data_IF_591493739639
#
_entry.id   IF_591493739639
#
_cell.length_a   1.000
_cell.length_b   1.000
_cell.length_c   1.000
_cell.angle_alpha   90.00
_cell.angle_beta   90.00
_cell.angle_gamma   90.00
#
_symmetry.space_group_name_H-M   'P 1'
#
loop_
_entity.id
_entity.type
_entity.pdbx_description
1 polymer ?
#
# COMPACT_ATOMS: atom_id res chain seq x y z
N UNK A 1 -11.78 32.29 74.11
CA UNK A 1 -12.50 32.96 72.30
C UNK A 1 -12.37 32.25 71.37
N UNK A 2 -12.50 31.12 70.89
CA UNK A 2 -13.94 30.90 70.03
C UNK A 2 -13.86 32.21 69.22
N UNK A 3 -13.80 31.56 67.91
CA UNK A 3 -14.77 31.80 66.69
C UNK A 3 -13.70 30.32 65.75
N UNK A 4 -14.23 29.56 65.84
CA UNK A 4 -15.53 28.87 64.82
C UNK A 4 -15.86 29.19 63.32
N UNK A 5 -16.12 28.23 62.53
CA UNK A 5 -16.30 27.56 61.02
C UNK A 5 -15.40 27.78 60.26
N UNK A 6 -15.17 26.38 59.56
CA UNK A 6 -16.18 25.60 59.24
C UNK A 6 -17.52 25.31 58.13
N UNK A 7 -16.99 25.16 56.97
CA UNK A 7 -17.71 25.14 55.77
C UNK A 7 -16.55 24.03 54.81
N UNK A 8 -17.19 23.03 54.34
CA UNK A 8 -17.45 22.26 53.80
C UNK A 8 -17.09 21.90 51.96
N UNK A 9 -16.67 20.58 52.23
CA UNK A 9 -16.63 19.78 50.85
C UNK A 9 -17.98 20.29 49.71
N UNK A 10 -17.47 20.91 48.47
CA UNK A 10 -18.57 20.95 47.65
C UNK A 10 -17.86 20.46 45.97
N UNK A 11 -18.19 19.57 45.78
CA UNK A 11 -18.32 18.92 44.37
C UNK A 11 -18.25 20.06 43.36
N UNK A 12 -17.09 19.73 42.16
CA UNK A 12 -16.86 20.19 41.14
C UNK A 12 -18.22 19.25 40.06
N UNK A 13 -19.11 19.75 40.36
CA UNK A 13 -19.87 18.75 39.28
C UNK A 13 -20.41 20.09 38.33
N UNK A 14 -19.58 20.27 38.01
CA UNK A 14 -19.90 21.71 36.72
C UNK A 14 -20.85 21.01 35.78
N UNK A 15 -22.28 21.00 35.64
CA UNK A 15 -23.58 21.02 34.74
C UNK A 15 -22.77 20.44 33.22
N UNK A 16 -22.98 19.15 32.93
CA UNK A 16 -23.16 18.21 31.94
C UNK A 16 -24.30 18.04 31.35
N UNK A 17 -25.61 18.64 31.64
CA UNK A 17 -26.84 17.89 31.36
C UNK A 17 -28.01 18.88 30.55
N UNK A 18 -27.12 19.76 29.91
CA UNK A 18 -28.00 20.23 28.86
C UNK A 18 -27.98 19.47 27.92
N UNK A 19 -28.96 18.20 28.26
CA UNK A 19 -29.15 17.64 26.95
C UNK A 19 -30.33 18.44 26.08
N UNK A 20 -30.05 19.50 25.28
CA UNK A 20 -31.11 19.39 24.23
C UNK A 20 -31.67 18.80 23.65
N UNK A 21 -33.11 18.64 24.28
CA UNK A 21 -34.29 18.44 23.71
C UNK A 21 -34.52 19.28 22.49
N UNK A 22 -33.72 18.89 21.14
CA UNK A 22 -34.06 19.31 19.45
C UNK A 22 -35.58 19.02 19.42
N UNK A 23 -36.45 20.20 19.50
CA UNK A 23 -37.59 20.60 18.86
C UNK A 23 -37.87 20.02 17.86
N UNK A 24 -38.53 19.29 16.70
CA UNK A 24 -38.22 18.92 15.75
C UNK A 24 -38.37 19.87 15.09
N UNK A 25 -37.83 21.13 14.34
CA UNK A 25 -38.20 22.18 13.61
C UNK A 25 -38.86 21.38 12.49
N UNK A 26 -39.80 22.73 11.80
CA UNK A 26 -40.71 22.41 10.68
C UNK A 26 -40.15 22.09 9.77
N UNK A 27 -39.85 20.75 9.43
CA UNK A 27 -40.00 20.26 8.10
C UNK A 27 -40.51 21.27 6.87
N UNK A 28 -39.20 22.08 6.06
CA UNK A 28 -39.37 22.41 5.15
C UNK A 28 -39.78 22.11 3.83
N UNK A 29 -40.76 21.80 3.15
CA UNK A 29 -41.39 20.90 2.21
C UNK A 29 -41.59 22.10 1.37
N UNK A 30 -40.97 22.03 0.23
CA UNK A 30 -41.44 22.70 -1.16
C UNK A 30 -42.56 21.55 -2.32
N UNK A 31 -43.58 21.82 -2.62
CA UNK A 31 -44.42 20.98 -3.41
C UNK A 31 -44.17 21.76 -4.24
N UNK A 32 -44.00 21.15 -5.59
CA UNK A 32 -44.64 21.88 -7.14
C UNK A 32 -44.73 21.34 -7.87
N UNK A 33 -46.00 21.67 -8.68
CA UNK A 33 -46.99 20.70 -9.34
C UNK A 33 -47.35 21.46 -10.77
N UNK A 34 -47.03 20.26 -11.72
CA UNK A 34 -46.90 20.71 -13.37
C UNK A 34 -48.11 20.58 -14.01
N UNK A 35 -48.37 21.33 -15.29
CA UNK A 35 -49.17 21.07 -15.93
C UNK A 35 -49.66 19.34 -16.56
N UNK A 36 -48.51 18.44 -16.55
CA UNK A 36 -48.61 17.19 -16.64
C UNK A 36 -49.15 16.20 -15.71
N UNK A 37 -49.94 16.54 -15.13
CA UNK A 37 -50.36 16.26 -13.34
C UNK A 37 -49.37 15.47 -12.62
N UNK A 38 -48.19 15.89 -12.68
CA UNK A 38 -47.19 15.71 -11.44
C UNK A 38 -47.22 16.40 -10.50
N UNK A 39 -46.76 15.99 -9.40
CA UNK A 39 -46.49 16.57 -7.99
C UNK A 39 -44.81 15.79 -7.52
N UNK A 40 -44.24 17.05 -7.82
CA UNK A 40 -42.79 16.75 -7.11
C UNK A 40 -42.43 17.29 -5.70
N UNK A 41 -42.33 16.42 -4.53
CA UNK A 41 -42.06 16.68 -3.40
C UNK A 41 -40.71 17.14 -3.41
N UNK A 42 -39.90 18.49 -2.85
CA UNK A 42 -38.66 18.47 -2.41
C UNK A 42 -38.49 18.92 -1.02
N UNK A 43 -37.65 17.78 -0.31
CA UNK A 43 -37.10 18.15 1.34
C UNK A 43 -35.67 18.87 1.44
N UNK A 44 -35.69 19.33 2.00
CA UNK A 44 -34.28 20.41 2.88
C UNK A 44 -33.54 19.15 3.09
N UNK A 45 -32.51 19.28 2.28
CA UNK A 45 -31.36 17.85 2.95
C UNK A 45 -30.18 18.39 3.06
N UNK A 46 -29.88 19.96 3.70
CA UNK A 46 -28.80 20.99 2.99
C UNK A 46 -28.43 20.51 4.66
N UNK A 47 -29.40 20.57 5.76
CA UNK A 47 -28.50 20.59 6.79
C UNK A 47 -28.33 19.25 7.20
N UNK A 48 -28.68 18.22 7.14
CA UNK A 48 -27.74 16.57 7.09
C UNK A 48 -27.14 16.56 6.07
N UNK A 49 -26.87 17.34 5.01
CA UNK A 49 -25.26 17.08 3.54
C UNK A 49 -24.36 17.82 4.79
N UNK A 50 -24.74 19.15 4.78
CA UNK A 50 -23.75 19.79 6.09
C UNK A 50 -23.33 19.42 7.07
N UNK A 51 -24.13 18.26 8.06
CA UNK A 51 -23.62 17.38 9.27
C UNK A 51 -23.26 16.02 8.87
N UNK A 52 -23.00 15.52 7.41
CA UNK A 52 -22.57 14.32 7.31
C UNK A 52 -21.63 14.79 6.74
N UNK A 53 -21.11 15.85 6.12
CA UNK A 53 -19.84 16.39 5.19
C UNK A 53 -19.06 16.68 6.25
N UNK A 54 -19.35 17.37 7.45
CA UNK A 54 -18.68 17.67 8.95
C UNK A 54 -18.33 16.40 9.47
N UNK A 55 -19.15 15.26 9.61
CA UNK A 55 -18.65 14.11 10.04
C UNK A 55 -17.76 12.76 9.20
N UNK A 56 -18.03 13.59 8.14
CA UNK A 56 -16.76 12.35 7.05
C UNK A 56 -15.62 13.29 7.06
N UNK A 57 -15.23 14.66 7.34
CA UNK A 57 -14.08 15.45 7.46
C UNK A 57 -13.42 15.14 8.71
N UNK A 58 -14.24 14.98 9.84
CA UNK A 58 -13.63 14.28 11.01
C UNK A 58 -13.14 13.11 11.16
N UNK A 59 -13.93 11.91 10.68
CA UNK A 59 -13.81 10.79 10.41
C UNK A 59 -12.35 10.82 10.01
N UNK A 60 -12.30 11.39 8.48
CA UNK A 60 -11.04 11.33 7.95
C UNK A 60 -9.64 11.58 8.66
N UNK A 61 -9.84 12.68 9.40
CA UNK A 61 -8.33 13.74 10.41
C UNK A 61 -8.15 12.67 11.18
N UNK A 62 -9.26 12.17 12.11
CA UNK A 62 -8.94 11.00 13.07
C UNK A 62 -8.14 9.74 12.19
N UNK A 63 -8.97 8.99 11.51
CA UNK A 63 -7.94 7.94 10.42
C UNK A 63 -6.72 8.21 10.23
N UNK A 64 -6.26 9.37 9.48
CA UNK A 64 -5.38 10.16 9.62
C UNK A 64 -4.51 10.17 10.21
N UNK A 65 -4.99 10.74 12.01
CA UNK A 65 -4.03 10.61 12.96
C UNK A 65 -3.97 9.13 13.74
N UNK A 66 -4.65 7.79 13.25
CA UNK A 66 -4.72 6.78 13.87
C UNK A 66 -3.29 6.36 12.50
N UNK A 67 -3.26 6.60 11.36
CA UNK A 67 -1.97 6.21 10.89
C UNK A 67 -0.99 6.54 11.33
N UNK A 68 -0.84 7.90 11.48
CA UNK A 68 0.44 8.38 11.95
C UNK A 68 1.04 7.33 13.23
N UNK A 69 0.09 7.09 13.92
CA UNK A 69 0.24 6.74 15.27
C UNK A 69 0.84 5.43 14.99
N UNK A 70 0.36 4.65 14.01
CA UNK A 70 0.16 3.22 13.38
C UNK A 70 1.86 3.24 13.09
N UNK A 71 2.22 4.27 12.49
CA UNK A 71 3.49 4.07 11.49
C UNK A 71 4.58 4.55 12.72
N UNK A 72 4.18 5.50 13.83
CA UNK A 72 5.35 5.81 15.14
C UNK A 72 5.65 4.53 15.82
N UNK A 73 4.26 3.88 16.21
CA UNK A 73 4.19 2.24 17.19
C UNK A 73 5.39 1.50 15.95
N UNK A 74 5.42 1.48 14.84
CA UNK A 74 5.92 0.60 13.64
C UNK A 74 5.03 -0.55 13.82
N UNK A 75 3.65 -0.40 14.49
CA UNK A 75 2.11 -1.70 13.82
C UNK A 75 2.13 -1.56 12.39
N UNK A 76 3.35 -2.01 11.34
CA UNK A 76 2.97 -2.48 9.88
C UNK A 76 1.54 -3.07 9.98
N UNK A 77 1.38 -3.96 10.08
CA UNK A 77 -0.03 -4.28 10.17
C UNK A 77 -1.04 -3.49 10.00
N UNK A 78 -1.48 -2.76 10.85
CA UNK A 78 -2.25 -1.68 11.23
C UNK A 78 -2.50 -1.02 9.68
N UNK A 79 -1.09 -0.09 10.13
CA UNK A 79 -0.52 0.78 9.10
C UNK A 79 -0.94 0.49 7.74
N UNK A 80 -0.29 -0.41 7.18
CA UNK A 80 -0.91 -0.91 5.83
C UNK A 80 -2.54 -1.16 5.31
N UNK A 81 -2.97 -1.50 6.32
CA UNK A 81 -4.69 -1.72 5.97
C UNK A 81 -5.30 -0.66 6.26
N UNK A 82 -4.73 0.26 7.30
CA UNK A 82 -5.42 1.54 7.46
C UNK A 82 -4.75 2.37 5.88
N UNK A 83 -3.51 2.57 5.37
CA UNK A 83 -3.17 3.01 4.53
C UNK A 83 -3.50 2.75 2.58
N UNK A 84 -4.31 1.53 2.98
CA UNK A 84 -4.76 0.73 1.76
C UNK A 84 -6.16 1.39 1.98
N UNK A 85 -7.10 1.79 2.81
CA UNK A 85 -8.79 1.97 3.04
C UNK A 85 -8.26 3.46 2.76
N UNK A 86 -7.87 4.14 3.42
CA UNK A 86 -7.73 6.03 3.01
C UNK A 86 -6.53 6.13 1.36
N UNK A 87 -6.41 4.85 0.95
CA UNK A 87 -5.99 5.75 -0.20
C UNK A 87 -4.83 6.14 -0.53
N UNK A 88 -3.57 6.45 0.22
CA UNK A 88 -2.37 7.00 0.91
C UNK A 88 -1.69 6.17 -0.41
N UNK A 89 -0.62 6.90 -1.70
CA UNK A 89 0.08 5.78 -2.16
C UNK A 89 1.27 6.07 -1.23
N UNK A 90 1.66 7.93 -1.30
CA UNK A 90 3.18 8.17 -0.70
C UNK A 90 3.66 7.45 0.59
N UNK A 91 2.44 7.61 1.36
CA UNK A 91 2.81 7.25 2.94
C UNK A 91 2.73 5.37 3.02
N UNK A 92 2.03 4.79 2.05
CA UNK A 92 2.03 3.11 1.73
C UNK A 92 3.71 3.13 1.22
N UNK A 93 4.61 3.94 0.05
CA UNK A 93 5.51 3.85 -0.50
C UNK A 93 6.52 3.73 0.66
N UNK A 94 6.63 5.08 1.58
CA UNK A 94 7.38 5.21 2.27
C UNK A 94 7.36 3.91 4.03
N UNK A 95 6.25 3.52 4.13
CA UNK A 95 6.25 2.40 5.04
C UNK A 95 7.31 1.38 3.88
N UNK A 96 6.90 0.90 2.68
CA UNK A 96 7.28 0.00 2.40
C UNK A 96 8.94 0.21 1.81
N UNK A 97 9.47 1.37 2.12
CA UNK A 97 10.69 1.72 2.07
C UNK A 97 11.47 1.60 3.03
N UNK A 98 11.00 2.19 4.65
CA UNK A 98 11.63 1.84 5.38
C UNK A 98 11.57 0.47 5.77
N UNK A 99 10.55 -0.40 5.48
CA UNK A 99 10.67 -2.01 6.06
C UNK A 99 12.24 -2.72 5.12
N UNK A 100 12.04 -2.65 3.57
CA UNK A 100 12.85 -3.49 2.85
C UNK A 100 14.40 -2.65 2.61
N UNK A 101 14.30 -1.60 2.95
CA UNK A 101 15.72 -0.65 3.17
C UNK A 101 16.08 -1.24 4.77
N UNK A 102 15.48 -1.51 5.75
CA UNK A 102 15.48 -1.51 6.97
C UNK A 102 16.49 -3.15 6.98
N UNK A 103 16.67 -3.49 8.63
CA UNK A 103 17.17 -4.60 8.85
C UNK A 103 16.26 -5.50 8.78
N UNK A 104 16.48 -7.03 7.52
CA UNK A 104 15.82 -7.99 7.59
C UNK A 104 16.11 -9.15 8.59
N UNK A 105 14.81 -9.70 8.89
CA UNK A 105 14.59 -11.04 9.23
C UNK A 105 14.89 -11.90 8.64
N UNK A 106 15.49 -13.25 8.66
CA UNK A 106 15.71 -14.49 8.37
C UNK A 106 14.50 -15.28 8.48
N UNK A 107 14.01 -15.31 6.65
CA UNK A 107 13.03 -15.94 6.12
C UNK A 107 11.39 -15.14 5.78
N UNK A 108 12.00 -13.79 6.02
CA UNK A 108 10.69 -12.90 5.74
C UNK A 108 11.06 -12.58 3.80
N UNK A 109 10.19 -12.26 3.72
CA UNK A 109 10.12 -12.12 1.96
C UNK A 109 10.04 -10.25 1.46
N UNK A 110 9.71 -9.13 2.41
CA UNK A 110 9.59 -8.08 2.45
C UNK A 110 10.87 -7.59 3.51
N UNK A 111 10.99 -8.46 4.39
CA UNK A 111 12.01 -7.76 5.39
C UNK A 111 11.41 -8.37 6.68
N UNK A 112 10.49 -7.91 7.03
CA UNK A 112 9.42 -8.36 8.54
C UNK A 112 8.54 -9.37 7.83
N UNK A 113 8.12 -10.67 9.21
CA UNK A 113 7.41 -11.15 8.68
C UNK A 113 5.73 -10.90 8.91
N UNK A 114 5.60 -9.90 9.97
CA UNK A 114 4.43 -8.95 9.77
C UNK A 114 3.51 -8.61 8.67
N UNK A 115 4.64 -8.05 7.74
CA UNK A 115 4.62 -7.41 6.38
C UNK A 115 3.99 -8.73 5.89
N UNK A 116 4.75 -9.76 5.64
CA UNK A 116 4.33 -10.95 4.94
C UNK A 116 3.31 -11.58 5.05
N UNK A 117 2.80 -11.34 6.53
CA UNK A 117 1.77 -12.22 7.17
C UNK A 117 0.17 -10.95 6.68
N UNK A 118 0.56 -10.27 6.37
CA UNK A 118 -0.18 -8.71 6.16
C UNK A 118 -1.04 -9.27 4.64
N UNK A 119 0.18 -8.96 3.92
CA UNK A 119 0.15 -9.11 2.19
C UNK A 119 -0.60 -10.40 2.45
N UNK A 120 -0.34 -11.87 2.63
CA UNK A 120 -1.11 -12.79 2.76
C UNK A 120 -2.76 -12.92 3.20
N UNK A 121 -3.07 -12.18 4.03
CA UNK A 121 -4.33 -12.30 4.90
C UNK A 121 -5.20 -10.84 3.99
N UNK A 122 -4.60 -9.78 3.07
CA UNK A 122 -5.57 -8.91 2.52
C UNK A 122 -6.61 -9.34 1.72
N UNK A 123 -7.68 -8.85 1.41
CA UNK A 123 -8.60 -8.54 0.94
C UNK A 123 -8.64 -8.45 -1.09
N UNK A 124 -9.73 -9.22 -1.24
CA UNK A 124 -9.14 -9.01 -2.76
C UNK A 124 -8.93 -7.37 -3.25
N UNK A 125 -10.11 -6.57 -2.74
CA UNK A 125 -9.82 -5.38 -3.45
C UNK A 125 -8.94 -4.84 -2.95
N UNK A 126 -8.05 -4.50 -1.71
CA UNK A 126 -7.50 -4.31 -1.20
C UNK A 126 -5.90 -4.92 -2.29
N UNK A 127 -5.92 -6.06 -2.58
CA UNK A 127 -4.66 -6.40 -3.46
C UNK A 127 -4.75 -6.00 -4.95
N UNK A 128 -5.87 -5.37 -4.99
CA UNK A 128 -6.16 -5.11 -6.69
C UNK A 128 -5.86 -3.25 -6.69
N UNK A 129 -6.09 -2.85 -5.33
CA UNK A 129 -5.30 -1.65 -5.41
C UNK A 129 -4.34 -1.45 -5.38
N UNK A 130 -3.52 -2.18 -4.03
CA UNK A 130 -1.92 -2.87 -4.16
C UNK A 130 -1.52 -2.71 -5.58
N UNK A 131 -1.96 -3.71 -6.37
CA UNK A 131 -1.11 -4.02 -7.81
C UNK A 131 -1.11 -2.73 -8.24
N UNK A 132 -2.10 -2.58 -8.48
CA UNK A 132 -2.12 -0.73 -8.96
C UNK A 132 -1.16 0.35 -8.64
N UNK A 133 -1.32 0.33 -7.37
CA UNK A 133 0.04 1.26 -7.12
C UNK A 133 1.15 0.48 -7.53
N UNK A 134 1.74 -0.83 -7.14
CA UNK A 134 3.22 -1.71 -7.35
C UNK A 134 3.83 -1.15 -8.91
N UNK A 135 2.17 -0.88 -9.96
CA UNK A 135 2.81 -0.77 -10.77
C UNK A 135 3.17 0.65 -11.43
N UNK A 136 2.43 1.57 -10.70
CA UNK A 136 3.38 2.96 -10.72
C UNK A 136 4.37 3.00 -9.99
N UNK A 137 4.62 2.63 -8.93
CA UNK A 137 6.15 2.31 -8.44
C UNK A 137 7.07 2.09 -8.92
N UNK A 138 6.62 0.56 -9.74
CA UNK A 138 7.45 -0.22 -10.61
C UNK A 138 8.07 0.65 -11.73
N UNK A 139 7.16 1.70 -12.25
CA UNK A 139 7.27 2.77 -13.98
C UNK A 139 8.37 3.52 -13.25
N UNK A 140 8.81 4.06 -12.10
CA UNK A 140 9.83 5.08 -11.24
C UNK A 140 11.11 4.05 -11.51
N UNK A 141 12.19 4.54 -11.61
CA UNK A 141 13.58 4.04 -11.57
C UNK A 141 14.23 4.49 -10.09
N UNK A 142 13.62 4.96 -9.23
CA UNK A 142 14.02 5.63 -7.64
C UNK A 142 13.45 4.30 -6.90
N UNK A 143 12.11 3.96 -7.37
CA UNK A 143 10.68 3.34 -6.85
C UNK A 143 11.04 1.71 -6.87
N UNK A 144 11.35 1.68 -7.86
CA UNK A 144 11.83 -0.13 -8.70
C UNK A 144 11.69 -1.01 -7.69
N UNK A 145 12.69 -0.95 -6.91
CA UNK A 145 13.50 -1.93 -6.29
C UNK A 145 12.41 -2.60 -5.10
N UNK A 146 11.58 -1.22 -4.39
CA UNK A 146 10.79 -1.45 -3.49
C UNK A 146 9.55 -2.41 -4.09
N UNK A 147 9.36 -1.60 -5.22
CA UNK A 147 8.31 -2.19 -5.63
C UNK A 147 8.57 -4.29 -6.23
N UNK A 148 9.29 -4.55 -6.46
CA UNK A 148 10.09 -5.88 -7.00
C UNK A 148 10.03 -6.36 -5.72
N UNK A 149 10.41 -5.86 -4.41
CA UNK A 149 10.29 -6.64 -3.41
C UNK A 149 9.10 -7.27 -3.31
N UNK A 150 8.15 -5.85 -2.88
CA UNK A 150 6.63 -6.30 -2.17
C UNK A 150 6.01 -7.23 -3.95
N UNK A 151 6.10 -7.07 -4.46
CA UNK A 151 5.78 -7.85 -6.02
C UNK A 151 6.58 -9.78 -5.81
N UNK A 152 7.22 -9.63 -5.30
CA UNK A 152 7.84 -10.77 -5.25
C UNK A 152 7.33 -11.86 -3.82
N UNK A 153 6.87 -11.13 -2.76
CA UNK A 153 6.43 -11.38 -1.64
C UNK A 153 4.94 -11.79 -2.18
N UNK A 154 3.87 -10.76 -2.79
CA UNK A 154 2.77 -11.22 -3.53
C UNK A 154 3.22 -12.61 -3.96
N UNK A 155 3.89 -12.45 -5.18
CA UNK A 155 3.68 -13.87 -5.88
C UNK A 155 4.25 -15.14 -5.04
N UNK A 156 4.91 -15.16 -4.00
CA UNK A 156 5.44 -16.10 -3.09
C UNK A 156 4.14 -16.86 -2.42
N UNK A 157 3.48 -15.34 -1.60
CA UNK A 157 2.65 -15.57 -0.84
C UNK A 157 1.09 -16.15 -1.29
N UNK A 158 0.82 -15.55 -2.56
CA UNK A 158 -0.97 -15.79 -2.97
C UNK A 158 -0.64 -16.64 -3.82
N UNK A 159 -1.56 -17.86 -3.77
CA UNK A 159 -1.83 -18.65 -5.22
C UNK A 159 -2.33 -18.16 -6.03
N UNK A 160 -1.63 -17.98 -6.91
CA UNK A 160 -2.33 -18.25 -8.70
C UNK A 160 -3.77 -18.06 -8.79
N UNK A 161 -4.13 -19.30 -8.27
CA UNK A 161 -5.89 -18.91 -8.59
C UNK A 161 -7.02 -18.19 -7.87
N UNK A 162 -6.27 -17.16 -6.97
CA UNK A 162 -6.71 -16.26 -6.25
C UNK A 162 -6.24 -14.91 -7.30
N UNK A 163 -4.94 -14.83 -7.83
CA UNK A 163 -4.69 -13.51 -8.61
C UNK A 163 -5.70 -13.76 -10.13
N UNK A 164 -5.76 -15.42 -10.68
CA UNK A 164 -6.71 -15.23 -11.27
C UNK A 164 -8.53 -15.12 -10.83
N UNK A 165 -8.73 -15.22 -10.22
CA UNK A 165 -10.18 -14.69 -9.41
C UNK A 165 -10.17 -13.18 -9.25
N UNK A 166 -9.17 -12.54 -9.34
CA UNK A 166 -9.82 -10.69 -9.46
C UNK A 166 -9.91 -10.72 -10.74
N UNK A 167 -9.96 -10.79 -11.42
CA UNK A 167 -10.05 -10.71 -12.85
C UNK A 167 -11.49 -11.09 -13.14
N UNK A 168 -12.20 -12.01 -12.70
CA UNK A 168 -13.29 -12.43 -12.52
C UNK A 168 -14.15 -11.40 -11.74
N UNK A 169 -14.35 -10.67 -11.21
CA UNK A 169 -14.82 -9.45 -10.38
C UNK A 169 -15.64 -8.88 -10.98
N UNK A 170 -14.45 -8.43 -11.45
CA UNK A 170 -15.59 -7.11 -13.39
C UNK A 170 -16.39 -7.36 -14.07
N UNK A 171 -15.81 -9.39 -14.36
CA UNK A 171 -16.71 -9.99 -15.24
C UNK A 171 -18.53 -10.52 -14.63
N UNK A 172 -18.11 -10.35 -13.24
CA UNK A 172 -19.49 -10.35 -12.54
C UNK A 172 -20.26 -9.05 -12.27
N UNK A 173 -19.69 -8.26 -12.00
CA UNK A 173 -20.24 -7.10 -12.19
C UNK A 173 -20.93 -6.39 -13.45
N UNK A 174 -20.20 -6.99 -14.67
CA UNK A 174 -20.08 -5.99 -16.17
C UNK A 174 -21.39 -7.09 -16.52
N UNK A 175 -21.52 -7.92 -15.36
CA UNK A 175 -23.19 -9.41 -16.14
C UNK A 175 -23.85 -9.15 -15.68
N UNK A 176 -24.38 -8.12 -13.95
CA UNK A 176 -25.30 -8.08 -13.68
C UNK A 176 -25.76 -6.51 -14.23
N UNK A 177 -24.81 -5.76 -14.94
CA UNK A 177 -25.38 -4.61 -15.59
C UNK A 177 -25.75 -5.16 -17.18
N UNK A 178 -25.79 -5.73 -17.61
CA UNK A 178 -26.36 -6.44 -18.50
C UNK A 178 -28.10 -7.08 -18.90
N UNK A 179 -28.68 -7.90 -17.66
CA UNK A 179 -30.01 -7.87 -17.63
C UNK A 179 -30.79 -7.01 -16.35
N UNK A 180 -31.39 -5.79 -17.24
CA UNK A 180 -32.12 -4.83 -16.67
C UNK A 180 -33.10 -5.70 -15.78
N UNK A 181 -33.10 -6.13 -14.67
CA UNK A 181 -34.41 -6.23 -13.42
C UNK A 181 -34.61 -5.27 -12.84
N UNK A 182 -35.89 -5.33 -12.44
CA UNK A 182 -36.40 -3.79 -11.74
C UNK A 182 -36.21 -3.81 -10.25
N UNK A 183 -34.83 -3.67 -9.29
CA UNK A 183 -34.17 -3.09 -8.29
C UNK A 183 -34.33 -1.69 -7.69
N UNK A 184 -35.00 -1.64 -6.59
CA UNK A 184 -35.66 -0.56 -5.57
C UNK A 184 -35.04 0.27 -4.97
N UNK A 185 -35.27 1.42 -4.86
CA UNK A 185 -34.58 2.86 -4.37
C UNK A 185 -33.28 2.67 -3.13
N UNK A 186 -33.09 1.81 -2.68
CA UNK A 186 -31.89 1.13 -1.76
C UNK A 186 -30.86 1.19 -2.74
N UNK A 187 -30.76 0.46 -4.14
CA UNK A 187 -29.90 0.64 -4.97
C UNK A 187 -29.49 1.01 -5.80
N UNK A 188 -30.00 2.24 -6.20
CA UNK A 188 -30.29 3.56 -6.66
C UNK A 188 -29.37 4.61 -5.78
N UNK A 189 -29.28 4.43 -4.91
CA UNK A 189 -28.58 5.26 -3.30
C UNK A 189 -27.41 4.31 -3.25
N UNK A 190 -27.21 3.35 -3.40
CA UNK A 190 -26.16 2.62 -3.46
C UNK A 190 -24.77 3.08 -4.76
N UNK A 191 -25.73 2.92 -5.94
CA UNK A 191 -25.09 3.20 -7.28
C UNK A 191 -24.98 4.72 -7.24
N UNK A 192 -25.52 5.48 -6.67
CA UNK A 192 -25.07 7.42 -6.44
C UNK A 192 -23.93 7.20 -5.77
N UNK A 193 -23.76 6.79 -4.48
CA UNK A 193 -22.54 6.24 -3.75
C UNK A 193 -21.10 5.51 -4.29
N UNK A 194 -21.70 4.85 -4.92
CA UNK A 194 -20.56 4.52 -6.45
C UNK A 194 -20.04 5.10 -7.53
N UNK A 195 -20.79 5.85 -7.99
CA UNK A 195 -21.24 7.10 -8.45
C UNK A 195 -19.78 8.31 -8.24
N UNK A 196 -20.20 8.80 -7.03
CA UNK A 196 -19.46 9.56 -6.38
C UNK A 196 -17.87 9.06 -5.97
N UNK A 197 -17.92 7.27 -5.78
CA UNK A 197 -16.62 7.12 -5.55
C UNK A 197 -16.23 6.76 -6.96
N UNK A 198 -16.47 6.74 -8.07
CA UNK A 198 -16.25 5.99 -9.30
C UNK A 198 -15.57 6.80 -10.13
N UNK A 199 -14.79 7.88 -9.69
CA UNK A 199 -13.66 8.76 -10.35
C UNK A 199 -12.70 7.78 -10.91
N UNK A 200 -12.53 6.47 -9.59
CA UNK A 200 -11.71 5.26 -10.01
C UNK A 200 -12.42 4.38 -11.20
N UNK A 201 -13.82 4.09 -11.72
CA UNK A 201 -14.51 3.64 -12.26
C UNK A 201 -13.87 4.38 -13.74
N UNK A 202 -13.49 5.27 -14.00
CA UNK A 202 -12.77 5.58 -15.56
C UNK A 202 -12.01 4.51 -15.75
N UNK A 203 -10.96 4.23 -14.49
CA UNK A 203 -10.13 3.40 -15.01
C UNK A 203 -10.34 1.91 -14.94
N UNK A 204 -10.37 1.98 -16.38
CA UNK A 204 -11.15 0.52 -17.49
C UNK A 204 -9.90 -0.20 -17.74
N UNK A 205 -8.37 -0.13 -16.41
CA UNK A 205 -7.57 -0.81 -16.61
C UNK A 205 -8.17 -2.81 -16.38
N UNK A 206 -7.88 -2.86 -17.61
CA UNK A 206 -7.82 -4.44 -16.90
C UNK A 206 -6.92 -5.66 -15.81
N UNK A 207 -6.85 -6.63 -15.61
CA UNK A 207 -5.89 -7.08 -14.72
C UNK A 207 -4.81 -7.43 -15.58
N UNK A 208 -5.06 -7.76 -17.24
CA UNK A 208 -4.01 -7.91 -18.31
C UNK A 208 -2.94 -6.81 -18.51
N UNK A 209 -3.88 -5.45 -18.44
CA UNK A 209 -3.09 -4.17 -18.82
C UNK A 209 -2.19 -4.11 -17.78
N UNK A 210 -2.51 -3.93 -16.08
CA UNK A 210 -1.75 -4.21 -15.35
C UNK A 210 -0.61 -4.86 -14.98
N UNK A 211 -0.96 -6.16 -15.28
CA UNK A 211 0.15 -7.21 -15.44
C UNK A 211 1.35 -7.03 -16.71
N UNK A 212 1.10 -6.40 -17.90
CA UNK A 212 1.67 -6.03 -19.08
C UNK A 212 2.44 -5.24 -18.54
N UNK A 213 1.56 -3.82 -18.39
CA UNK A 213 2.59 -2.97 -18.03
C UNK A 213 3.60 -3.33 -16.75
N UNK A 214 3.15 -4.16 -15.91
CA UNK A 214 4.48 -4.79 -14.93
C UNK A 214 5.62 -5.76 -15.47
N UNK A 215 5.20 -6.21 -16.69
CA UNK A 215 5.94 -7.32 -17.19
C UNK A 215 6.47 -6.39 -17.86
N UNK A 216 6.33 -5.57 -18.65
CA UNK A 216 7.02 -4.51 -19.12
C UNK A 216 8.21 -4.02 -18.63
N UNK A 217 8.15 -3.13 -17.38
CA UNK A 217 9.07 -2.46 -16.75
C UNK A 217 9.59 -3.53 -16.03
N UNK A 218 9.32 -4.31 -15.32
CA UNK A 218 10.22 -5.34 -14.79
C UNK A 218 11.21 -6.32 -15.59
N UNK A 219 11.13 -6.14 -16.75
CA UNK A 219 12.26 -6.37 -18.00
C UNK A 219 12.71 -6.02 -18.41
N UNK A 220 12.35 -4.56 -18.25
CA UNK A 220 13.58 -3.34 -18.77
C UNK A 220 14.17 -3.29 -17.50
N UNK A 221 13.99 -3.28 -16.07
CA UNK A 221 14.86 -3.41 -14.98
C UNK A 221 15.60 -4.73 -14.62
N UNK A 222 15.18 -6.01 -15.41
CA UNK A 222 16.00 -6.77 -15.38
C UNK A 222 17.07 -6.63 -16.08
N UNK A 223 16.89 -5.98 -17.76
CA UNK A 223 18.22 -6.02 -18.75
C UNK A 223 18.92 -5.07 -17.95
N UNK A 224 18.42 -4.04 -17.44
CA UNK A 224 19.35 -3.27 -16.85
C UNK A 224 20.16 -3.55 -15.73
N UNK A 225 19.44 -4.39 -14.65
CA UNK A 225 20.46 -5.30 -13.89
C UNK A 225 21.98 -6.32 -14.83
N UNK A 226 21.02 -6.92 -15.58
CA UNK A 226 22.16 -7.93 -16.44
C UNK A 226 23.33 -6.79 -16.90
N UNK A 227 23.04 -5.18 -17.88
CA UNK A 227 24.18 -4.70 -17.78
C UNK A 227 25.03 -4.42 -16.42
N UNK A 228 24.57 -3.85 -15.74
CA UNK A 228 25.53 -3.86 -14.39
C UNK A 228 25.96 -4.71 -13.73
N UNK A 229 25.30 -6.29 -14.16
CA UNK A 229 26.34 -7.34 -13.85
C UNK A 229 27.26 -7.68 -14.42
N UNK A 230 26.78 -7.31 -16.34
CA UNK A 230 28.50 -7.10 -17.19
C UNK A 230 29.41 -6.46 -16.67
N UNK A 231 29.30 -5.34 -16.43
CA UNK A 231 29.70 -3.94 -15.63
C UNK A 231 30.92 -4.18 -14.42
N UNK A 232 30.23 -5.03 -14.12
CA UNK A 232 30.72 -6.07 -12.97
C UNK A 232 32.11 -6.33 -13.16
N UNK A 233 32.22 -7.54 -13.83
CA UNK A 233 32.95 -8.31 -14.43
C UNK A 233 34.25 -7.19 -15.01
N UNK A 234 34.33 -5.86 -15.03
CA UNK A 234 35.77 -5.74 -15.18
C UNK A 234 36.44 -5.30 -13.99
N UNK A 235 34.94 -4.92 -12.76
CA UNK A 235 36.35 -4.89 -11.59
C UNK A 235 36.88 -6.26 -11.12
N UNK A 236 35.90 -7.42 -11.60
CA UNK A 236 36.76 -8.64 -11.23
C UNK A 236 37.55 -9.11 -11.44
N UNK A 237 37.76 -8.64 -12.96
CA UNK A 237 39.07 -8.64 -13.76
C UNK A 237 40.24 -7.88 -13.40
N UNK A 238 39.69 -6.46 -13.14
CA UNK A 238 40.71 -5.78 -12.58
C UNK A 238 41.26 -6.05 -11.24
N UNK A 239 40.88 -6.44 -10.02
CA UNK A 239 41.21 -7.26 -9.34
C UNK A 239 42.26 -8.55 -9.70
N UNK A 240 41.65 -9.49 -10.14
CA UNK A 240 42.52 -10.90 -10.51
C UNK A 240 43.62 -9.69 -10.91
N UNK A 241 43.69 -8.86 -11.65
CA UNK A 241 44.88 -8.64 -12.64
C UNK A 241 45.73 -7.85 -11.78
N UNK A 242 45.49 -6.94 -10.08
CA UNK A 242 45.70 -6.78 -9.47
C UNK A 242 46.41 -7.91 -8.54
N UNK A 243 46.01 -8.53 -8.33
CA UNK A 243 46.35 -9.73 -7.16
C UNK A 243 47.27 -10.65 -7.99
N UNK A 244 47.30 -10.65 -9.41
CA UNK A 244 48.53 -11.41 -10.06
C UNK A 244 49.61 -10.59 -10.74
N UNK A 245 49.74 -9.51 -10.23
CA UNK A 245 50.56 -8.71 -10.34
C UNK A 245 51.50 -8.19 -8.98
N UNK A 246 50.53 -8.67 -7.51
CA UNK A 246 50.83 -8.46 -6.32
C UNK A 246 51.51 -10.11 -5.92
N UNK A 247 51.03 -11.01 -6.72
CA UNK A 247 51.28 -12.55 -6.39
C UNK A 247 52.92 -12.51 -7.15
N UNK A 248 53.55 -11.92 -8.04
CA UNK A 248 54.27 -11.96 -8.99
C UNK A 248 55.46 -11.15 -8.22
N UNK A 249 55.85 -10.66 -7.16
CA UNK A 249 56.79 -9.80 -6.53
C UNK A 249 57.97 -11.03 -5.30
N UNK A 250 57.86 -12.14 -5.36
CA UNK A 250 58.74 -12.99 -4.99
C UNK A 250 59.37 -14.27 -5.69
N UNK A 251 59.86 -14.01 -6.91
CA UNK A 251 61.00 -14.88 -7.89
C UNK A 251 61.63 -13.77 -8.15
N UNK A 252 62.72 -13.28 -7.95
CA UNK A 252 63.66 -12.78 -8.92
C UNK A 252 64.89 -14.25 -9.52
N UNK A 253 64.66 -14.10 -10.22
CA UNK A 253 65.90 -14.42 -11.31
C UNK A 253 65.66 -14.35 -12.83
N UNK A 254 66.25 -13.79 -13.30
CA UNK A 254 66.89 -14.00 -15.08
C UNK A 254 67.75 -15.07 -14.84
N UNK A 255 67.09 -16.13 -15.99
CA UNK A 255 67.78 -17.11 -15.55
C UNK A 255 67.40 -18.43 -16.69
N UNK A 256 67.56 -17.78 -18.18
CA UNK A 256 67.48 -18.91 -18.61
C UNK A 256 67.89 -20.38 -18.48
N UNK A 257 66.87 -21.15 -18.72
CA UNK A 257 67.89 -22.73 -18.66
C UNK A 257 66.86 -23.62 -18.82
N UNK A 258 66.24 -24.73 -19.48
CA UNK A 258 65.66 -26.15 -19.62
C UNK A 258 65.67 -26.81 -18.36
N UNK A 259 64.44 -27.44 -18.09
CA UNK A 259 65.04 -28.22 -17.10
C UNK A 259 63.55 -29.02 -16.54
N UNK A 260 62.87 -30.35 -16.43
CA UNK A 260 62.39 -31.39 -16.19
C UNK A 260 62.63 -30.89 -14.69
N UNK A 261 61.62 -31.09 -13.65
CA UNK A 261 61.40 -32.35 -12.21
C UNK A 261 60.38 -31.93 -11.27
N UNK A 262 59.31 -32.70 -11.09
CA UNK A 262 59.21 -32.77 -9.42
C UNK A 262 58.96 -32.53 -8.44
N UNK A 263 57.88 -32.08 -7.87
CA UNK A 263 57.05 -32.93 -6.72
C UNK A 263 56.84 -31.75 -5.40
N UNK A 264 56.11 -32.00 -4.86
CA UNK A 264 55.57 -31.03 -3.28
C UNK A 264 54.27 -30.78 -3.36
N UNK A 265 53.47 -31.56 -2.25
CA UNK A 265 52.23 -30.90 -2.00
C UNK A 265 52.38 -29.88 -0.68
N UNK A 266 51.65 -29.21 -0.73
CA UNK A 266 51.33 -28.26 0.94
C UNK A 266 50.38 -27.60 0.70
N UNK A 267 49.34 -27.80 1.31
CA UNK A 267 48.18 -27.50 2.11
C UNK A 267 47.36 -25.91 2.00
N UNK A 268 45.92 -26.26 1.35
CA UNK A 268 44.79 -25.17 1.53
C UNK A 268 44.39 -25.10 3.13
N UNK A 269 44.46 -23.69 3.33
CA UNK A 269 43.81 -23.47 4.92
C UNK A 269 42.84 -22.51 4.19
N UNK A 270 41.82 -22.98 4.55
CA UNK A 270 40.05 -21.90 4.67
C UNK A 270 39.84 -21.64 5.83
N UNK A 271 39.47 -20.37 5.66
CA UNK A 271 38.68 -19.78 6.56
C UNK A 271 37.56 -18.95 5.84
#
# INVERSE_FOLDING_TARGET
AQTQQGVQDQSMQDADDDEATATPEPTLELVSGSADSTLTFWHDTTSATALATTQQATQRVEHDQELQNHIRAANYREAIVLALQLNHPKRLLDLFTTVVNGPHELGSFVGKKDVDAVIGSLSDGQLWSLLRRIRDWNANGRTHNVAQHVLYAILRLIPKARLLGLRDRRRKTAVLDVDGDEGGEDEELADAMAELSTRDARSRESVRDVLDGLKAYTQRHYDRLGAVSEERFVLLWALQQMDAVDGGAIDGVVGEGMGNGLGGEGDVVML
#
